data_IF_934212903440
#
_entry.id   IF_934212903440
#
_cell.length_a   1.000
_cell.length_b   1.000
_cell.length_c   1.000
_cell.angle_alpha   90.00
_cell.angle_beta   90.00
_cell.angle_gamma   90.00
#
_symmetry.space_group_name_H-M   'P 1'
#
loop_
_entity.id
_entity.type
_entity.pdbx_description
1 polymer ?
#
# COMPACT_ATOMS: atom_id res chain seq x y z
N UNK A 1 19.99 3.04 13.40
CA UNK A 1 19.19 2.51 12.43
C UNK A 1 17.62 1.51 12.60
N UNK A 2 18.42 1.02 13.25
CA UNK A 2 17.17 -0.15 13.78
C UNK A 2 16.48 1.02 14.64
N UNK A 3 16.25 1.70 15.49
CA UNK A 3 15.28 1.82 16.41
C UNK A 3 14.74 3.17 15.66
N UNK A 4 15.54 3.64 14.75
CA UNK A 4 14.71 4.69 13.76
C UNK A 4 13.57 3.95 13.05
N UNK A 5 13.55 2.66 12.24
CA UNK A 5 12.93 1.97 11.71
C UNK A 5 11.82 1.49 12.46
N UNK A 6 12.12 1.56 13.88
CA UNK A 6 11.23 0.57 14.69
C UNK A 6 10.13 1.58 15.09
N UNK A 7 10.44 2.63 15.22
CA UNK A 7 9.97 4.11 15.67
C UNK A 7 8.67 4.57 14.49
N UNK A 8 9.10 4.05 13.22
CA UNK A 8 8.25 4.66 11.85
C UNK A 8 7.12 3.56 12.07
N UNK A 9 7.97 2.20 12.17
CA UNK A 9 6.93 1.14 11.88
C UNK A 9 5.29 1.48 13.24
N UNK A 10 6.18 1.48 14.59
CA UNK A 10 5.47 1.88 15.64
C UNK A 10 4.28 3.02 15.33
N UNK A 11 4.77 4.12 15.40
CA UNK A 11 4.34 5.71 15.12
C UNK A 11 2.78 5.33 13.68
N UNK A 12 3.68 4.67 13.11
CA UNK A 12 2.94 4.69 11.78
C UNK A 12 1.36 3.65 11.71
N UNK A 13 1.57 2.72 12.48
CA UNK A 13 0.60 1.84 13.20
C UNK A 13 -0.47 2.54 14.12
N UNK A 14 -0.16 3.27 15.00
CA UNK A 14 -0.97 4.47 15.52
C UNK A 14 -1.42 5.48 14.52
N UNK A 15 -0.53 6.09 13.42
CA UNK A 15 -1.10 6.94 12.56
C UNK A 15 -2.18 6.37 11.50
N UNK A 16 -1.75 5.05 11.44
CA UNK A 16 -3.22 4.28 10.17
C UNK A 16 -4.12 4.21 11.17
N UNK A 17 -4.55 3.41 12.43
CA UNK A 17 -5.54 3.06 13.41
C UNK A 17 -6.07 4.86 13.88
N UNK A 18 -5.56 5.72 13.88
CA UNK A 18 -5.89 6.74 14.74
C UNK A 18 -6.54 7.81 12.96
N UNK A 19 -6.02 7.31 12.16
CA UNK A 19 -6.78 7.81 10.62
C UNK A 19 -8.21 7.16 10.26
N UNK A 20 -8.24 5.52 10.78
CA UNK A 20 -9.57 4.84 10.20
C UNK A 20 -10.14 5.09 11.31
N UNK A 21 -10.19 5.69 12.86
CA UNK A 21 -10.91 6.39 14.07
C UNK A 21 -11.36 7.69 13.49
N UNK A 22 -10.82 7.94 12.80
CA UNK A 22 -11.14 9.78 12.58
C UNK A 22 -11.73 9.58 11.31
N UNK A 23 -11.24 8.99 10.23
CA UNK A 23 -13.06 8.65 9.48
C UNK A 23 -13.76 7.70 9.99
N UNK A 24 -14.06 7.42 10.74
CA UNK A 24 -15.26 7.07 11.01
C UNK A 24 -16.08 7.87 11.81
N UNK A 25 -15.06 8.71 12.41
CA UNK A 25 -15.90 9.79 13.33
C UNK A 25 -16.21 10.58 13.17
N UNK A 26 -16.02 10.70 11.38
CA UNK A 26 -16.07 12.45 10.19
C UNK A 26 -17.35 11.54 9.48
N UNK A 27 -17.45 10.52 9.37
CA UNK A 27 -18.00 9.72 8.04
C UNK A 27 -19.31 8.77 9.16
N UNK A 28 -19.90 9.24 10.20
CA UNK A 28 -20.17 8.24 11.02
C UNK A 28 -21.78 7.00 10.08
N UNK A 29 -21.97 7.81 8.89
CA UNK A 29 -22.93 6.86 8.15
C UNK A 29 -22.52 5.57 7.52
N UNK A 30 -21.17 6.07 7.13
CA UNK A 30 -20.18 5.44 6.44
C UNK A 30 -19.95 3.40 7.07
N UNK A 31 -19.61 2.81 6.36
CA UNK A 31 -19.44 1.47 6.36
C UNK A 31 -18.08 1.13 7.70
N UNK A 32 -17.36 -0.18 8.22
CA UNK A 32 -16.40 -0.36 8.16
C UNK A 32 -14.97 0.04 6.92
N UNK A 33 -16.05 -1.17 6.21
CA UNK A 33 -15.19 -1.52 5.00
C UNK A 33 -14.88 0.22 4.46
N UNK A 34 -15.79 0.90 4.27
CA UNK A 34 -15.48 2.34 3.45
C UNK A 34 -14.43 2.72 4.23
N UNK A 35 -14.81 2.85 4.95
CA UNK A 35 -13.33 3.74 6.08
C UNK A 35 -12.33 3.38 6.05
N UNK A 36 -12.05 2.03 6.01
CA UNK A 36 -11.15 1.51 6.00
C UNK A 36 -10.40 1.73 4.80
N UNK A 37 -11.19 1.22 3.37
CA UNK A 37 -10.73 1.90 2.30
C UNK A 37 -10.41 2.68 2.06
N UNK A 38 -10.70 4.03 2.45
CA UNK A 38 -10.24 5.64 2.72
C UNK A 38 -8.40 5.31 3.36
N UNK A 39 -8.18 4.54 4.18
CA UNK A 39 -6.91 4.56 4.63
C UNK A 39 -6.42 3.80 3.75
N UNK A 40 -6.34 2.16 3.35
CA UNK A 40 -5.75 1.68 2.06
C UNK A 40 -5.55 2.56 0.74
N UNK A 41 -6.72 3.87 0.18
CA UNK A 41 -6.31 4.38 -0.28
C UNK A 41 -5.36 5.77 0.21
N UNK A 42 -5.07 6.10 0.88
CA UNK A 42 -4.35 6.94 1.56
C UNK A 42 -2.92 6.23 1.71
N UNK A 43 -2.83 5.05 1.97
CA UNK A 43 -1.77 4.44 2.11
C UNK A 43 -0.90 4.18 0.84
N UNK A 44 -1.75 3.66 -0.09
CA UNK A 44 -1.63 2.90 -1.58
C UNK A 44 -0.53 4.31 -1.85
N UNK A 45 -1.44 5.14 -1.80
CA UNK A 45 -0.79 6.76 -2.57
C UNK A 45 0.18 7.12 -2.11
N UNK A 46 0.52 7.04 -0.89
CA UNK A 46 1.90 7.22 0.16
C UNK A 46 2.48 6.29 -0.41
N UNK A 47 2.24 4.98 -0.40
CA UNK A 47 3.59 4.25 -0.92
C UNK A 47 4.11 4.35 -2.25
N UNK A 48 2.96 4.66 -2.98
CA UNK A 48 3.48 5.28 -4.63
C UNK A 48 4.64 6.33 -4.76
N UNK A 49 4.16 7.23 -4.24
CA UNK A 49 5.13 8.55 -3.81
C UNK A 49 6.30 8.32 -3.39
N UNK A 50 6.59 7.64 -2.11
CA UNK A 50 7.81 7.37 -1.14
C UNK A 50 8.60 6.51 -1.96
N UNK A 51 8.07 5.05 -2.68
CA UNK A 51 8.75 4.48 -3.67
C UNK A 51 9.37 5.40 -4.95
N UNK A 52 8.82 6.00 -5.35
CA UNK A 52 9.28 7.26 -6.20
C UNK A 52 10.10 7.40 -5.75
N UNK A 53 10.06 8.59 -4.89
CA UNK A 53 10.73 9.20 -4.25
C UNK A 53 12.30 8.66 -4.23
N UNK A 54 12.32 7.64 -3.37
CA UNK A 54 13.37 6.19 -3.22
C UNK A 54 14.23 5.76 -4.04
N UNK A 55 13.47 5.46 -5.27
CA UNK A 55 14.29 5.23 -6.71
C UNK A 55 15.16 5.87 -6.48
N UNK A 56 16.66 5.29 -7.21
CA UNK A 56 18.02 6.36 -6.96
C UNK A 56 18.23 6.40 -8.33
N UNK A 57 18.23 5.91 -9.40
CA UNK A 57 18.23 5.71 -10.78
C UNK A 57 16.91 5.50 -11.24
N UNK A 58 16.42 5.92 -12.20
CA UNK A 58 14.86 6.19 -13.15
C UNK A 58 15.70 5.46 -14.27
N UNK A 59 17.05 5.31 -14.87
CA UNK A 59 17.27 4.93 -16.03
C UNK A 59 17.30 3.05 -15.91
N UNK A 60 17.65 2.55 -14.24
CA UNK A 60 17.62 1.22 -13.63
C UNK A 60 17.12 0.82 -12.76
N UNK A 61 15.79 1.25 -12.46
CA UNK A 61 15.32 1.43 -11.03
C UNK A 61 15.88 0.33 -10.12
N UNK A 62 16.19 -0.87 -10.65
CA UNK A 62 16.26 -2.01 -9.66
C UNK A 62 17.73 -2.34 -9.62
N UNK A 63 18.83 -1.38 -10.28
CA UNK A 63 19.99 -1.51 -10.24
C UNK A 63 21.00 -0.90 -8.87
N UNK A 64 22.05 -1.77 -8.38
CA UNK A 64 22.08 -2.98 -8.91
C UNK A 64 21.70 -3.97 -8.12
N UNK A 65 21.08 -4.76 -8.17
CA UNK A 65 20.95 -5.71 -7.87
C UNK A 65 21.36 -6.78 -6.22
N UNK A 66 20.70 -7.26 -5.30
CA UNK A 66 21.16 -7.11 -4.23
C UNK A 66 21.47 -6.13 -3.33
N UNK A 67 21.73 -4.49 -3.47
CA UNK A 67 21.86 -4.00 -2.98
C UNK A 67 21.30 -3.60 -1.87
N UNK A 68 22.62 -2.96 -0.98
CA UNK A 68 21.90 -2.31 0.55
C UNK A 68 21.02 -1.16 0.64
N UNK A 69 19.93 -1.39 1.19
CA UNK A 69 18.90 -0.43 1.12
C UNK A 69 19.39 0.85 1.77
N UNK A 70 18.83 1.89 0.86
CA UNK A 70 19.15 3.03 1.17
C UNK A 70 18.20 3.80 2.41
N UNK A 71 18.47 4.63 3.03
CA UNK A 71 17.22 5.21 4.26
C UNK A 71 16.26 5.51 3.96
N UNK A 72 15.81 6.51 2.52
CA UNK A 72 14.88 6.24 2.29
C UNK A 72 13.79 5.33 2.13
N UNK A 73 14.40 4.05 0.70
CA UNK A 73 14.01 2.46 0.53
C UNK A 73 13.63 2.33 2.38
N UNK A 74 14.03 2.62 3.04
CA UNK A 74 13.96 1.41 4.11
C UNK A 74 12.70 2.07 4.32
N UNK A 75 12.52 3.84 4.58
CA UNK A 75 11.69 4.90 5.14
C UNK A 75 10.62 4.16 4.46
N UNK A 76 10.46 3.96 3.15
CA UNK A 76 9.01 3.85 2.47
C UNK A 76 8.82 2.03 2.42
N UNK A 77 9.24 1.40 2.85
CA UNK A 77 9.11 -0.01 3.80
C UNK A 77 8.90 -0.14 4.87
N UNK A 78 9.21 0.78 5.50
CA UNK A 78 8.85 0.88 6.99
C UNK A 78 7.45 0.92 7.42
N UNK A 79 7.01 2.26 6.19
CA UNK A 79 5.72 2.41 6.42
C UNK A 79 4.87 1.74 5.85
N UNK A 80 5.03 1.48 4.58
CA UNK A 80 4.15 0.17 3.99
C UNK A 80 3.89 -0.75 5.19
N UNK A 81 5.49 -1.70 5.79
CA UNK A 81 4.93 -2.58 6.92
C UNK A 81 4.19 -2.52 8.18
N UNK A 82 3.82 -1.01 8.49
CA UNK A 82 3.25 -0.28 9.44
C UNK A 82 1.81 -0.27 8.66
N UNK A 83 1.48 -0.04 8.10
CA UNK A 83 0.11 -0.47 7.19
C UNK A 83 -0.13 -1.52 7.28
N UNK A 84 0.42 -2.79 6.45
CA UNK A 84 0.54 -4.16 6.27
C UNK A 84 -0.31 -5.21 7.34
N UNK A 85 0.60 -4.06 8.83
CA UNK A 85 0.07 -4.50 10.30
C UNK A 85 -0.95 -4.01 10.62
N UNK A 86 -1.48 -3.00 10.37
CA UNK A 86 -2.79 -2.67 10.72
C UNK A 86 -3.78 -2.95 10.01
N UNK A 87 -3.75 -3.28 8.75
CA UNK A 87 -4.60 -3.35 7.99
C UNK A 87 -5.03 -5.43 7.97
N UNK A 88 -4.15 -5.65 8.11
CA UNK A 88 -4.28 -7.15 8.87
C UNK A 88 -5.38 -7.28 10.07
N UNK A 89 -4.96 -6.27 11.02
CA UNK A 89 -5.81 -6.93 12.17
C UNK A 89 -7.18 -6.18 11.86
N UNK A 90 -6.97 -5.00 10.80
CA UNK A 90 -8.59 -4.63 10.81
C UNK A 90 -9.52 -5.77 9.98
N UNK A 91 -8.55 -6.26 9.11
CA UNK A 91 -9.44 -7.86 8.35
C UNK A 91 -9.99 -8.61 8.79
N UNK A 92 -9.49 -8.48 10.40
CA UNK A 92 -9.82 -9.80 11.18
C UNK A 92 -11.80 -9.40 11.43
N UNK A 93 -11.80 -8.44 11.80
CA UNK A 93 -13.21 -7.64 12.23
C UNK A 93 -13.84 -7.61 11.24
N UNK A 94 -13.28 -7.18 9.91
CA UNK A 94 -14.59 -7.10 8.89
C UNK A 94 -14.89 -8.78 8.35
N UNK A 95 -16.39 -8.56 8.36
CA UNK A 95 -17.30 -10.26 8.18
C UNK A 95 -16.73 -10.91 6.85
N UNK A 96 -15.92 -9.88 5.86
CA UNK A 96 -15.78 -10.37 4.40
C UNK A 96 -14.18 -11.17 4.15
N UNK A 97 -13.34 -11.05 5.08
CA UNK A 97 -11.99 -10.90 5.25
C UNK A 97 -11.66 -12.70 4.53
N UNK A 98 -10.69 -12.68 3.50
CA UNK A 98 -10.69 -14.10 2.74
C UNK A 98 -9.67 -14.57 3.46
N UNK A 99 -9.75 -16.00 3.73
CA UNK A 99 -8.13 -16.49 3.98
C UNK A 99 -6.47 -16.33 3.46
N UNK A 100 -7.39 -16.04 2.19
CA UNK A 100 -6.17 -15.30 0.62
C UNK A 100 -5.76 -14.15 0.59
N UNK A 101 -6.93 -13.36 1.79
CA UNK A 101 -6.09 -11.42 2.08
C UNK A 101 -5.24 -11.72 3.13
N UNK A 102 -5.96 -12.71 4.33
CA UNK A 102 -4.75 -13.05 5.35
C UNK A 102 -3.41 -13.84 5.11
N UNK A 103 -3.10 -14.37 3.89
CA UNK A 103 -1.92 -15.38 4.05
C UNK A 103 -1.25 -14.53 3.35
N UNK A 104 -1.75 -13.31 2.18
CA UNK A 104 -1.36 -12.77 1.32
C UNK A 104 -0.71 -11.03 2.11
N UNK A 105 -1.43 -11.12 3.29
CA UNK A 105 -0.72 -9.97 4.33
C UNK A 105 0.13 -10.55 5.05
N UNK A 106 0.53 -11.37 5.75
CA UNK A 106 1.66 -12.62 6.33
C UNK A 106 2.67 -12.45 5.75
N UNK A 107 2.69 -13.04 4.19
CA UNK A 107 3.42 -12.72 3.76
C UNK A 107 4.45 -12.02 3.13
N UNK A 108 3.00 -10.73 2.97
CA UNK A 108 3.85 -9.50 2.38
C UNK A 108 4.87 -8.73 3.29
N UNK A 109 4.52 -9.12 4.91
CA UNK A 109 4.29 -8.43 6.00
C UNK A 109 6.11 -9.27 6.32
N UNK A 110 5.82 -10.63 6.76
CA UNK A 110 7.27 -11.35 6.96
C UNK A 110 8.70 -11.20 5.60
N UNK A 111 8.09 -10.80 4.65
CA UNK A 111 8.91 -10.66 3.15
C UNK A 111 9.27 -8.96 3.71
N UNK A 112 8.30 -8.07 3.73
CA UNK A 112 9.10 -6.83 4.07
C UNK A 112 9.90 -6.44 5.60
N UNK A 113 9.43 -7.57 6.39
CA UNK A 113 9.95 -7.26 7.60
C UNK A 113 11.58 -7.99 7.08
N UNK A 114 12.18 -9.22 6.93
CA UNK A 114 12.90 -9.55 6.11
C UNK A 114 13.75 -8.87 5.46
N UNK A 115 13.37 -7.79 4.39
CA UNK A 115 13.79 -7.02 4.18
C UNK A 115 14.55 -5.78 4.90
N UNK A 116 13.99 -5.40 5.84
CA UNK A 116 14.15 -4.58 6.15
C UNK A 116 15.22 -4.90 7.49
N UNK A 117 15.30 -6.33 7.94
CA UNK A 117 16.23 -6.57 8.93
C UNK A 117 17.75 -7.09 8.28
N UNK A 118 17.42 -7.62 6.84
CA UNK A 118 18.59 -7.94 6.26
C UNK A 118 19.38 -6.67 5.74
N UNK A 119 18.74 -5.82 5.39
CA UNK A 119 18.94 -4.74 4.56
C UNK A 119 19.49 -4.91 3.26
N UNK A 120 18.88 -5.66 2.99
CA UNK A 120 19.54 -5.86 1.24
C UNK A 120 17.98 -6.09 0.27
N UNK A 121 18.65 -6.07 -0.95
CA UNK A 121 17.30 -5.82 -1.98
C UNK A 121 16.36 -4.52 -2.30
N UNK A 122 17.16 -3.09 -1.81
CA UNK A 122 16.23 -2.58 -1.34
C UNK A 122 15.31 -2.08 -2.38
N UNK A 123 16.40 -1.93 -3.62
CA UNK A 123 15.77 -1.39 -5.11
C UNK A 123 14.56 -2.35 -5.63
N UNK A 124 14.91 -3.56 -5.17
CA UNK A 124 14.28 -4.77 -5.73
C UNK A 124 12.66 -4.61 -4.91
N UNK A 125 12.89 -4.29 -3.98
CA UNK A 125 11.68 -4.54 -2.61
C UNK A 125 10.90 -3.16 -3.47
N UNK A 126 11.71 -1.97 -3.16
CA UNK A 126 10.89 -0.54 -3.48
C UNK A 126 9.83 -1.00 -4.67
N UNK A 127 10.89 -1.42 -6.39
CA UNK A 127 10.08 -1.47 -7.47
C UNK A 127 9.04 -2.41 -7.53
N UNK A 128 8.93 -3.84 -6.49
CA UNK A 128 8.00 -4.34 -5.97
C UNK A 128 6.75 -3.61 -5.54
N UNK A 129 7.08 -2.50 -4.64
CA UNK A 129 5.87 -2.15 -3.56
C UNK A 129 5.32 -1.19 -4.66
N UNK A 130 6.42 -0.17 -5.60
CA UNK A 130 5.63 0.82 -6.39
C UNK A 130 4.79 -0.28 -7.46
N UNK A 131 5.39 -1.59 -8.30
CA UNK A 131 4.05 -2.17 -8.82
C UNK A 131 3.20 -2.83 -8.09
N UNK A 132 3.40 -3.22 -7.15
CA UNK A 132 1.49 -3.62 -6.07
C UNK A 132 0.89 -2.96 -6.08
N UNK A 133 1.02 -1.40 -5.41
CA UNK A 133 0.32 -0.66 -5.28
C UNK A 133 0.00 0.68 -6.22
N UNK A 134 0.56 0.69 -7.28
CA UNK A 134 -0.25 2.00 -8.24
C UNK A 134 -1.08 1.94 -8.72
N UNK A 135 -2.05 0.36 -9.00
CA UNK A 135 -3.40 0.08 -9.14
C UNK A 135 -4.43 0.28 -7.89
N UNK A 136 -3.38 0.18 -6.72
CA UNK A 136 -4.57 0.53 -5.79
C UNK A 136 -5.22 1.68 -5.48
N UNK A 137 -4.86 3.12 -5.82
CA UNK A 137 -5.78 4.22 -5.58
C UNK A 137 -7.16 3.88 -6.80
N UNK A 138 -6.63 3.97 -7.75
CA UNK A 138 -7.65 3.58 -8.62
C UNK A 138 -8.79 2.64 -8.12
N UNK A 139 -8.43 1.28 -7.72
CA UNK A 139 -9.23 0.37 -7.37
C UNK A 139 -10.28 0.61 -6.40
N UNK A 140 -9.26 1.24 -5.37
CA UNK A 140 -10.14 1.37 -3.70
C UNK A 140 -11.23 3.06 -4.07
N UNK A 141 -10.73 3.95 -5.07
CA UNK A 141 -12.02 5.09 -5.73
C UNK A 141 -12.93 4.81 -6.54
N UNK A 142 -12.74 3.27 -7.13
CA UNK A 142 -13.59 2.91 -8.01
C UNK A 142 -14.73 2.58 -6.99
N UNK A 143 -14.52 1.56 -5.96
CA UNK A 143 -15.41 1.40 -5.24
C UNK A 143 -15.84 2.38 -4.34
N UNK A 144 -15.02 3.17 -3.40
CA UNK A 144 -15.87 3.85 -2.75
C UNK A 144 -16.79 4.96 -3.96
N UNK A 145 -16.73 5.28 -4.95
CA UNK A 145 -17.82 5.34 -6.04
C UNK A 145 -19.22 4.96 -6.42
N UNK A 146 -18.76 3.66 -6.16
CA UNK A 146 -19.87 2.84 -6.38
C UNK A 146 -20.85 2.94 -4.81
N UNK A 147 -20.10 2.84 -3.53
CA UNK A 147 -20.63 2.83 -2.72
C UNK A 147 -21.26 4.08 -2.01
N UNK A 148 -20.87 5.48 -2.77
CA UNK A 148 -21.40 6.58 -3.19
C UNK A 148 -22.62 6.94 -3.90
N UNK A 149 -22.78 5.73 -5.01
CA UNK A 149 -23.89 5.86 -5.51
C UNK A 149 -23.58 6.36 -7.31
N UNK A 150 -22.41 6.53 -7.47
CA UNK A 150 -21.75 7.14 -8.78
C UNK A 150 -21.51 6.13 -9.88
N UNK A 151 -22.29 5.29 -9.84
CA UNK A 151 -21.39 4.17 -10.18
C UNK A 151 -21.72 3.99 -11.98
N UNK A 152 -22.30 5.14 -12.27
CA UNK A 152 -22.41 4.95 -14.03
C UNK A 152 -21.99 6.34 -14.30
N UNK A 153 -21.02 6.79 -13.59
CA UNK A 153 -20.74 8.20 -14.04
C UNK A 153 -18.84 8.52 -14.75
N UNK A 154 -18.85 9.33 -15.45
CA UNK A 154 -17.68 9.33 -16.50
C UNK A 154 -16.44 8.91 -15.09
N UNK A 155 -16.44 9.72 -14.29
CA UNK A 155 -15.84 9.52 -12.89
C UNK A 155 -15.06 8.09 -12.41
N UNK A 156 -16.05 7.46 -12.29
CA UNK A 156 -15.94 5.71 -12.51
C UNK A 156 -16.03 4.99 -13.21
N UNK A 157 -16.28 5.55 -14.58
CA UNK A 157 -15.58 5.14 -15.56
C UNK A 157 -14.46 5.53 -16.28
N UNK A 158 -13.37 6.50 -15.97
CA UNK A 158 -12.49 6.90 -15.41
C UNK A 158 -11.28 5.98 -14.77
N UNK A 159 -11.71 5.53 -13.49
CA UNK A 159 -11.33 4.37 -12.55
C UNK A 159 -11.36 3.34 -13.16
N UNK A 160 -12.30 2.78 -13.51
CA UNK A 160 -12.69 1.48 -14.30
C UNK A 160 -11.92 1.41 -15.28
N UNK A 161 -11.54 1.94 -16.08
CA UNK A 161 -10.51 2.12 -17.03
C UNK A 161 -8.95 2.35 -16.79
N UNK A 162 -8.59 3.14 -15.65
CA UNK A 162 -7.51 3.26 -14.92
C UNK A 162 -6.68 1.80 -14.51
N UNK A 163 -7.81 1.04 -13.73
CA UNK A 163 -7.40 -0.13 -12.98
C UNK A 163 -6.71 -1.13 -13.62
N UNK A 164 -7.37 -1.42 -14.95
CA UNK A 164 -7.09 -2.34 -15.72
C UNK A 164 -5.78 -1.53 -16.58
N UNK A 165 -5.65 -0.55 -16.96
CA UNK A 165 -4.49 0.12 -17.64
C UNK A 165 -3.55 0.01 -17.04
N UNK A 166 -3.26 0.12 -15.86
CA UNK A 166 -1.93 -0.02 -15.30
C UNK A 166 -1.99 -1.71 -15.09
N UNK A 167 -2.61 -2.25 -14.75
CA UNK A 167 -2.29 -3.66 -14.45
C UNK A 167 -1.91 -4.51 -16.05
N UNK A 168 -2.01 -3.89 -17.56
CA UNK A 168 -1.96 -4.02 -18.55
C UNK A 168 -0.42 -4.07 -18.53
N UNK A 169 -0.13 -2.26 -17.73
CA UNK A 169 1.17 -2.04 -18.43
C UNK A 169 2.24 -3.17 -17.01
N UNK A 170 1.59 -3.45 -16.42
CA UNK A 170 2.57 -4.76 -15.59
C UNK A 170 2.87 -6.10 -16.11
N UNK A 171 1.80 -6.18 -16.62
CA UNK A 171 2.00 -7.61 -17.69
C UNK A 171 3.14 -7.84 -18.67
N UNK A 172 2.56 -6.49 -19.60
CA UNK A 172 2.93 -6.16 -21.43
C UNK A 172 4.34 -5.69 -21.12
N UNK A 173 5.10 -4.99 -20.06
CA UNK A 173 6.17 -4.71 -20.05
C UNK A 173 7.05 -6.36 -19.68
N UNK A 174 6.92 -7.28 -19.90
CA UNK A 174 7.79 -8.33 -19.50
C UNK A 174 9.05 -8.36 -19.21
N UNK A 175 9.52 -8.43 -17.74
CA UNK A 175 10.49 -7.82 -16.90
C UNK A 175 11.00 -9.27 -16.91
#
# INVERSE_FOLDING_TARGET
MEDYILRIIILGIISWTTAFHLFRKLLPKRSFEFCNRLVSTAHATLAVVLASLSVENWACPVSPLASKSSPSQMQALAVSLSYLIYDLICCQFDKRGSIDNTIHHLVSIVGMAAGLVYRKSGSEMIAALFITEISSPFLHLRELLKELGYRDTDLNLAADVSYPLNLTIKLGRGW
#
